data_IF_869049809749
#
_entry.id   IF_869049809749
#
_cell.length_a   1.000
_cell.length_b   1.000
_cell.length_c   1.000
_cell.angle_alpha   90.00
_cell.angle_beta   90.00
_cell.angle_gamma   90.00
#
_symmetry.space_group_name_H-M   'P 1'
#
loop_
_entity.id
_entity.type
_entity.pdbx_description
1 polymer ?
#
# COMPACT_ATOMS: atom_id res chain seq x y z
N UNK A 1 35.68 9.25 -13.51
CA UNK A 1 34.75 9.15 -12.59
C UNK A 1 34.70 10.35 -11.27
N UNK A 2 33.34 11.30 -12.09
CA UNK A 2 33.13 12.23 -11.29
C UNK A 2 32.07 12.17 -10.27
N UNK A 3 32.06 12.17 -9.71
CA UNK A 3 31.46 12.17 -8.05
C UNK A 3 30.94 12.83 -8.15
N UNK A 4 29.38 13.10 -8.53
CA UNK A 4 28.57 14.35 -7.83
C UNK A 4 27.92 14.11 -7.02
N UNK A 5 28.35 14.83 -5.90
CA UNK A 5 27.84 15.30 -4.93
C UNK A 5 26.72 15.93 -4.78
N UNK A 6 26.02 14.96 -4.67
CA UNK A 6 24.11 15.45 -4.60
C UNK A 6 23.90 16.98 -3.69
N UNK A 7 24.00 18.01 -3.76
CA UNK A 7 23.34 19.30 -2.88
C UNK A 7 22.64 18.90 -1.70
N UNK A 8 22.96 18.85 -0.36
CA UNK A 8 22.13 18.91 0.48
C UNK A 8 20.86 19.52 0.69
N UNK A 9 19.49 19.16 0.88
CA UNK A 9 18.58 19.87 1.05
C UNK A 9 18.13 20.83 1.47
N UNK A 10 17.96 22.21 0.68
CA UNK A 10 17.93 23.35 1.35
C UNK A 10 17.00 23.59 2.19
N UNK A 11 17.51 23.67 3.70
CA UNK A 11 16.37 23.82 5.25
C UNK A 11 15.13 24.65 4.41
N UNK A 12 14.71 25.61 3.51
CA UNK A 12 13.41 25.52 3.69
C UNK A 12 12.72 24.74 2.51
N UNK A 13 13.13 23.47 1.79
CA UNK A 13 13.04 22.47 1.20
C UNK A 13 11.96 21.59 2.13
N UNK A 14 13.26 21.36 3.80
CA UNK A 14 12.79 20.48 4.62
C UNK A 14 11.94 20.58 5.55
N UNK A 15 11.99 22.02 5.71
CA UNK A 15 10.60 22.74 6.43
C UNK A 15 9.44 22.80 6.30
N UNK A 16 9.59 23.03 4.45
CA UNK A 16 7.80 22.93 3.92
C UNK A 16 7.43 21.05 3.65
N UNK A 17 8.12 20.12 3.64
CA UNK A 17 8.09 18.86 3.97
C UNK A 17 7.42 18.56 4.99
N UNK A 18 8.20 19.13 5.88
CA UNK A 18 7.79 18.40 7.58
C UNK A 18 6.67 19.54 8.11
N UNK A 19 6.28 20.23 7.13
CA UNK A 19 4.94 21.31 7.45
C UNK A 19 3.80 21.02 6.41
N UNK A 20 4.45 19.93 5.35
CA UNK A 20 2.85 19.38 4.76
C UNK A 20 2.72 17.99 5.56
N UNK A 21 3.80 17.74 6.00
CA UNK A 21 3.66 15.99 6.92
C UNK A 21 2.91 16.38 8.15
N UNK A 22 3.32 17.39 9.37
CA UNK A 22 2.61 17.89 10.06
C UNK A 22 0.98 18.31 9.39
N UNK A 23 0.90 18.46 8.89
CA UNK A 23 -0.64 19.46 8.24
C UNK A 23 -1.52 18.25 7.75
N UNK A 24 -0.81 17.01 6.84
CA UNK A 24 -1.68 15.81 6.63
C UNK A 24 -2.06 14.75 8.12
N UNK A 25 -1.17 14.69 8.70
CA UNK A 25 -1.20 13.70 10.22
C UNK A 25 -2.22 14.89 10.83
N UNK A 26 -2.07 16.20 10.73
CA UNK A 26 -3.35 16.97 11.65
C UNK A 26 -4.58 16.58 11.05
N UNK A 27 -4.21 16.93 9.55
CA UNK A 27 -6.04 16.17 9.17
C UNK A 27 -6.50 14.58 9.54
N UNK A 28 -5.69 13.83 9.13
CA UNK A 28 -5.58 12.71 9.44
C UNK A 28 -6.44 12.34 10.98
N UNK A 29 -5.69 13.07 11.97
CA UNK A 29 -6.17 12.91 13.58
C UNK A 29 -7.49 13.76 13.62
N UNK A 30 -7.86 14.62 12.46
CA UNK A 30 -8.98 15.50 13.04
C UNK A 30 -9.80 14.81 12.96
N UNK A 31 -10.10 14.47 11.35
CA UNK A 31 -11.36 13.09 11.14
C UNK A 31 -11.57 11.98 11.81
N UNK A 32 -10.23 11.44 12.24
CA UNK A 32 -10.57 10.29 13.03
C UNK A 32 -11.09 10.54 14.84
N UNK A 33 -10.91 11.77 14.87
CA UNK A 33 -10.87 12.58 16.36
C UNK A 33 -12.28 11.73 17.16
N UNK A 34 -13.25 11.95 16.11
CA UNK A 34 -14.75 11.50 16.37
C UNK A 34 -14.96 9.60 16.53
N UNK A 35 -14.40 9.55 15.99
CA UNK A 35 -14.30 8.11 16.30
C UNK A 35 -13.39 7.46 17.05
N UNK A 36 -12.71 8.11 18.17
CA UNK A 36 -11.47 7.71 18.43
C UNK A 36 -11.88 6.68 19.98
N UNK A 37 -13.07 7.06 20.79
CA UNK A 37 -13.70 6.43 21.30
C UNK A 37 -14.27 5.07 20.70
N UNK A 38 -14.97 5.02 19.39
CA UNK A 38 -15.27 3.98 19.06
C UNK A 38 -13.98 2.78 18.60
N UNK A 39 -12.93 3.08 18.15
CA UNK A 39 -11.82 2.59 17.81
C UNK A 39 -11.24 2.15 18.91
N UNK A 40 -10.63 3.06 20.46
CA UNK A 40 -10.40 2.52 21.52
C UNK A 40 -11.35 1.74 22.12
N UNK A 41 -12.65 0.88 22.08
CA UNK A 41 -13.34 0.34 22.52
C UNK A 41 -13.10 -0.89 21.65
N UNK A 42 -13.31 -0.34 19.99
CA UNK A 42 -13.02 -1.72 19.99
C UNK A 42 -11.48 -2.78 19.91
N UNK A 43 -10.05 -1.83 20.04
CA UNK A 43 -8.87 -2.13 20.33
C UNK A 43 -9.04 -2.75 21.67
N UNK A 44 -9.71 -2.42 22.92
CA UNK A 44 -10.17 -3.20 24.37
C UNK A 44 -10.36 -4.28 24.53
N UNK A 45 -11.67 -4.52 23.01
CA UNK A 45 -12.25 -5.93 22.64
C UNK A 45 -10.77 -6.94 22.51
N UNK A 46 -9.83 -6.23 22.03
CA UNK A 46 -9.01 -7.11 21.02
C UNK A 46 -8.29 -7.91 21.82
N UNK A 47 -8.40 -9.63 21.91
CA UNK A 47 -7.47 -10.74 22.79
C UNK A 47 -6.22 -9.96 22.15
N UNK A 48 -5.17 -10.74 22.81
CA UNK A 48 -3.28 -10.69 22.80
C UNK A 48 -3.29 -11.37 21.54
N UNK A 49 -3.96 -12.64 21.25
CA UNK A 49 -4.10 -13.79 20.41
C UNK A 49 -4.35 -13.19 18.94
N UNK A 50 -5.25 -12.25 19.02
CA UNK A 50 -5.99 -11.70 17.85
C UNK A 50 -5.08 -10.52 17.38
N UNK A 51 -4.91 -9.74 18.27
CA UNK A 51 -3.91 -8.70 18.12
C UNK A 51 -2.45 -8.99 17.70
N UNK A 52 -1.83 -10.18 18.14
CA UNK A 52 -0.61 -10.47 17.17
C UNK A 52 -1.05 -11.51 15.94
N UNK A 53 -2.50 -11.80 15.54
CA UNK A 53 -2.60 -12.47 14.17
C UNK A 53 -2.76 -11.48 13.28
N UNK A 54 -3.44 -10.60 13.70
CA UNK A 54 -3.88 -9.09 13.00
C UNK A 54 -2.41 -8.71 12.32
N UNK A 55 -1.47 -8.50 13.17
CA UNK A 55 0.18 -8.03 13.03
C UNK A 55 1.04 -8.75 12.49
N UNK A 56 0.30 -10.36 12.54
CA UNK A 56 1.04 -11.52 11.62
C UNK A 56 0.90 -11.43 10.09
N UNK A 57 -0.74 -11.27 10.29
CA UNK A 57 -1.11 -11.21 8.62
C UNK A 57 -0.78 -9.66 8.23
N UNK A 58 -0.84 -8.73 8.77
CA UNK A 58 -0.76 -7.16 8.21
C UNK A 58 1.00 -7.37 7.85
N UNK A 59 1.71 -7.71 8.43
CA UNK A 59 2.98 -8.02 7.92
C UNK A 59 3.60 -9.00 7.23
N UNK A 60 2.70 -9.74 6.98
CA UNK A 60 2.93 -10.81 5.96
C UNK A 60 3.10 -10.01 4.26
N UNK A 61 2.17 -9.13 4.05
CA UNK A 61 1.75 -8.41 3.25
C UNK A 61 3.13 -8.01 2.48
N UNK A 62 3.88 -6.96 2.86
CA UNK A 62 5.17 -6.64 2.60
C UNK A 62 6.35 -7.39 2.24
N UNK A 63 6.51 -8.51 3.48
CA UNK A 63 6.94 -9.65 3.03
C UNK A 63 6.95 -10.32 1.37
N UNK A 64 5.81 -11.00 1.20
CA UNK A 64 5.22 -11.95 0.36
C UNK A 64 5.51 -10.67 -1.11
N UNK A 65 5.39 -9.61 -1.14
CA UNK A 65 5.73 -8.55 -1.85
C UNK A 65 6.83 -8.29 -2.19
N UNK A 66 7.98 -8.07 -1.30
CA UNK A 66 9.14 -7.92 -0.99
C UNK A 66 9.78 -9.04 -2.00
N UNK A 67 9.37 -10.56 -1.76
CA UNK A 67 9.54 -12.02 -1.94
C UNK A 67 9.31 -11.66 -3.85
N UNK A 68 8.33 -11.12 -4.54
CA UNK A 68 7.44 -11.42 -5.72
C UNK A 68 8.23 -10.04 -6.03
N UNK A 69 8.92 -9.14 -5.96
CA UNK A 69 9.48 -8.18 -6.32
C UNK A 69 11.35 -8.89 -6.33
N UNK A 70 11.79 -9.81 -5.13
CA UNK A 70 13.10 -10.19 -5.86
C UNK A 70 13.25 -11.67 -6.28
N UNK A 71 11.93 -11.88 -6.89
CA UNK A 71 11.97 -13.08 -7.94
C UNK A 71 12.05 -12.38 -9.22
N UNK A 72 11.26 -11.08 -9.48
CA UNK A 72 11.02 -10.47 -10.53
C UNK A 72 12.03 -9.98 -11.05
N UNK A 73 13.09 -9.28 -10.37
CA UNK A 73 13.71 -8.15 -10.27
C UNK A 73 15.18 -8.89 -10.35
N UNK A 74 15.62 -10.04 -9.58
CA UNK A 74 16.59 -11.29 -9.81
C UNK A 74 17.05 -11.89 -11.34
N UNK A 75 15.99 -11.61 -12.47
CA UNK A 75 15.82 -12.04 -13.61
C UNK A 75 16.97 -10.96 -14.23
N UNK A 76 17.03 -9.63 -13.98
CA UNK A 76 17.43 -8.81 -14.61
C UNK A 76 19.09 -8.60 -13.72
N UNK A 77 18.99 -8.43 -12.34
CA UNK A 77 19.75 -8.52 -11.72
C UNK A 77 20.03 -9.74 -11.03
N UNK A 78 21.37 -10.44 -11.45
CA UNK A 78 21.54 -12.06 -10.50
C UNK A 78 21.48 -11.84 -8.97
N UNK A 79 22.58 -10.58 -8.63
CA UNK A 79 23.37 -10.29 -7.52
C UNK A 79 22.04 -9.67 -6.84
N UNK A 80 20.91 -9.44 -6.62
CA UNK A 80 19.83 -9.06 -6.13
C UNK A 80 19.61 -9.80 -4.33
N UNK A 81 19.77 -9.26 -3.53
CA UNK A 81 19.25 -9.76 -2.67
C UNK A 81 18.11 -9.86 -1.84
N UNK A 82 17.62 -10.93 -1.40
CA UNK A 82 16.37 -11.05 -0.77
C UNK A 82 15.61 -9.69 -0.71
N UNK A 83 16.46 -9.24 0.81
CA UNK A 83 16.74 -8.21 1.78
C UNK A 83 16.14 -7.15 1.05
N UNK A 84 17.27 -6.65 -0.29
CA UNK A 84 16.65 -5.36 -1.34
C UNK A 84 14.81 -5.83 -1.71
N UNK A 85 14.52 -6.62 -1.89
CA UNK A 85 13.44 -7.02 -2.13
C UNK A 85 12.15 -6.58 -1.53
N UNK A 86 12.60 -6.90 -0.41
CA UNK A 86 12.45 -6.61 0.83
C UNK A 86 12.34 -4.66 1.16
N UNK A 87 13.31 -4.25 1.04
CA UNK A 87 13.48 -2.68 0.59
C UNK A 87 12.14 -2.21 -0.23
N UNK A 88 12.72 -2.96 -1.01
CA UNK A 88 11.74 -2.25 -2.60
C UNK A 88 9.90 -2.46 -2.19
N UNK A 89 9.93 -3.14 -1.68
CA UNK A 89 8.28 -3.36 -1.42
C UNK A 89 8.10 -2.68 -0.45
N UNK A 90 8.89 -2.11 0.99
CA UNK A 90 8.27 -0.44 1.63
C UNK A 90 8.29 0.43 0.91
N UNK A 91 9.34 0.55 -0.25
CA UNK A 91 9.21 1.72 -0.80
C UNK A 91 8.20 1.46 -1.96
N UNK A 92 7.75 0.91 -2.69
CA UNK A 92 6.28 1.06 -3.21
C UNK A 92 5.20 1.20 -2.21
N UNK A 93 5.48 0.74 -0.89
CA UNK A 93 4.18 0.85 0.11
C UNK A 93 4.52 2.91 0.35
N UNK A 94 5.49 3.32 0.36
CA UNK A 94 5.75 4.65 0.74
C UNK A 94 5.06 5.07 -0.13
N UNK A 95 5.68 4.77 -1.32
CA UNK A 95 4.78 5.68 -2.18
C UNK A 95 3.46 5.90 -2.95
N UNK A 96 3.04 4.59 -2.57
CA UNK A 96 1.03 4.99 -2.51
C UNK A 96 1.13 5.66 -1.31
N UNK A 97 1.56 5.57 -0.13
CA UNK A 97 1.02 6.54 0.82
C UNK A 97 1.08 8.40 0.25
N UNK A 98 2.43 8.51 -0.35
CA UNK A 98 3.04 9.64 -0.80
C UNK A 98 2.30 10.07 -1.85
N UNK A 99 2.14 9.24 -3.03
CA UNK A 99 1.33 9.35 -4.24
C UNK A 99 0.32 9.25 -4.63
N UNK A 100 -0.65 9.10 -3.39
CA UNK A 100 -2.35 8.85 -3.32
C UNK A 100 -2.94 7.65 -4.30
N UNK A 101 -1.78 5.97 -3.65
CA UNK A 101 -2.16 5.69 -4.50
C UNK A 101 -1.07 4.96 -5.75
N UNK A 102 -1.00 6.15 -6.56
CA UNK A 102 -0.06 5.98 -7.72
C UNK A 102 1.32 6.00 -7.93
N UNK A 103 1.73 6.07 -6.43
CA UNK A 103 3.51 6.10 -6.31
C UNK A 103 4.30 5.00 -6.50
N UNK A 104 3.82 3.94 -6.39
CA UNK A 104 4.45 2.51 -5.93
C UNK A 104 5.38 2.32 -6.92
N UNK A 105 4.76 2.67 -8.34
CA UNK A 105 5.95 2.07 -9.36
C UNK A 105 7.08 2.99 -9.65
N UNK A 106 6.97 4.49 -9.54
CA UNK A 106 8.22 5.51 -9.37
C UNK A 106 9.21 5.34 -8.18
N UNK A 107 8.53 4.96 -7.36
CA UNK A 107 9.58 4.72 -6.10
C UNK A 107 9.98 3.84 -6.66
N UNK A 108 9.67 2.55 -6.60
CA UNK A 108 10.20 1.27 -6.63
C UNK A 108 11.52 1.18 -7.68
N UNK A 109 10.84 1.98 -8.55
CA UNK A 109 12.04 2.06 -9.93
C UNK A 109 13.34 2.71 -9.37
N UNK A 110 12.93 4.05 -8.82
CA UNK A 110 14.36 4.65 -7.84
C UNK A 110 14.81 4.33 -7.60
N UNK A 111 14.36 3.28 -6.61
CA UNK A 111 15.27 2.52 -5.44
C UNK A 111 16.12 1.35 -6.55
N UNK A 112 15.31 1.21 -7.46
CA UNK A 112 15.94 -0.09 -8.37
C UNK A 112 16.74 0.53 -9.58
N UNK A 113 16.87 1.76 -9.74
CA UNK A 113 17.73 2.53 -10.47
C UNK A 113 19.19 2.90 -9.69
N UNK A 114 19.10 2.88 -8.22
CA UNK A 114 19.99 3.16 -7.64
C UNK A 114 20.95 1.65 -6.82
N UNK A 115 20.62 0.88 -7.34
CA UNK A 115 21.13 -0.55 -7.48
C UNK A 115 21.58 -0.94 -8.77
N UNK A 116 21.40 0.03 -9.86
CA UNK A 116 22.29 -0.69 -11.23
C UNK A 116 21.34 -0.94 -11.97
N UNK A 117 20.12 -0.61 -11.51
CA UNK A 117 18.96 -1.67 -13.08
C UNK A 117 18.55 -0.20 -13.66
N UNK A 118 18.62 -0.14 -14.61
CA UNK A 118 18.22 0.83 -15.48
C UNK A 118 16.63 1.51 -15.77
N UNK A 119 16.07 2.85 -15.99
CA UNK A 119 14.93 3.38 -15.61
C UNK A 119 13.91 2.93 -16.45
N UNK A 120 14.40 2.12 -17.60
CA UNK A 120 13.36 1.46 -18.90
C UNK A 120 12.73 0.22 -18.00
N UNK A 121 13.72 -0.63 -17.96
CA UNK A 121 13.40 -2.61 -17.49
C UNK A 121 12.96 -1.77 -16.26
N UNK A 122 13.35 -0.93 -15.47
CA UNK A 122 12.79 -1.02 -13.95
C UNK A 122 11.44 -0.60 -13.50
N UNK A 123 11.13 0.31 -14.58
CA UNK A 123 9.65 0.87 -15.02
C UNK A 123 8.71 -0.25 -15.33
N UNK A 124 9.43 -1.30 -16.24
CA UNK A 124 8.58 -2.28 -16.88
C UNK A 124 8.57 -3.06 -15.82
N UNK A 125 9.37 -3.93 -14.54
CA UNK A 125 9.35 -4.86 -14.11
C UNK A 125 8.47 -4.49 -13.28
N UNK A 126 8.34 -3.44 -12.38
CA UNK A 126 7.16 -2.64 -11.45
C UNK A 126 6.30 -2.48 -11.63
N UNK A 127 5.72 -1.96 -13.21
CA UNK A 127 4.43 -2.03 -13.66
C UNK A 127 3.41 -3.68 -13.69
N UNK A 128 4.55 -4.53 -14.58
CA UNK A 128 4.50 -5.56 -14.53
C UNK A 128 3.56 -6.49 -13.11
N UNK A 129 4.57 -6.24 -12.05
CA UNK A 129 4.64 -6.77 -10.45
C UNK A 129 3.43 -5.92 -10.13
N UNK A 130 2.58 -4.51 -10.71
CA UNK A 130 1.87 -4.10 -10.02
C UNK A 130 0.54 -4.83 -10.85
N UNK A 131 0.10 -4.93 -11.85
CA UNK A 131 -0.74 -5.27 -12.78
C UNK A 131 -0.78 -6.80 -12.46
N UNK A 132 0.09 -7.59 -12.08
CA UNK A 132 -0.45 -8.73 -11.52
C UNK A 132 -1.14 -8.72 -10.01
N UNK A 133 -0.44 -7.74 -9.30
CA UNK A 133 -1.13 -7.85 -8.00
C UNK A 133 -2.30 -7.23 -7.92
N UNK A 134 -2.60 -6.40 -9.10
CA UNK A 134 -3.86 -5.92 -9.05
C UNK A 134 -5.20 -7.04 -9.33
N UNK A 135 -4.71 -7.61 -10.66
CA UNK A 135 -5.13 -8.35 -11.11
C UNK A 135 -5.31 -9.99 -10.24
N UNK A 136 -4.53 -10.29 -9.50
CA UNK A 136 -4.55 -11.41 -8.55
C UNK A 136 -5.83 -10.58 -7.32
N UNK A 137 -5.81 -9.32 -6.83
CA UNK A 137 -7.00 -8.61 -6.07
C UNK A 137 -7.90 -8.81 -6.42
N UNK A 138 -7.85 -8.40 -7.56
CA UNK A 138 -9.44 -8.49 -8.16
C UNK A 138 -10.07 -9.92 -8.68
N UNK A 139 -9.51 -10.92 -8.71
CA UNK A 139 -9.54 -11.97 -8.50
C UNK A 139 -10.42 -13.12 -7.65
N UNK A 140 -9.53 -12.31 -6.29
CA UNK A 140 -9.50 -12.68 -4.91
C UNK A 140 -10.93 -12.35 -4.68
N UNK A 141 -10.98 -11.34 -4.71
CA UNK A 141 -12.20 -10.10 -4.37
C UNK A 141 -13.57 -10.93 -4.88
N UNK A 142 -13.38 -10.94 -6.52
CA UNK A 142 -14.49 -11.67 -7.24
C UNK A 142 -15.08 -13.11 -6.76
N UNK A 143 -14.01 -13.96 -6.24
CA UNK A 143 -14.41 -14.96 -5.84
C UNK A 143 -14.54 -15.21 -4.25
N UNK A 144 -14.70 -13.94 -3.73
CA UNK A 144 -14.75 -13.79 -2.10
C UNK A 144 -16.29 -13.34 -2.39
N UNK A 145 -16.66 -12.75 -3.16
CA UNK A 145 -18.21 -12.02 -3.66
C UNK A 145 -18.92 -13.04 -4.05
N UNK A 146 -18.52 -13.86 -4.73
CA UNK A 146 -19.36 -15.28 -5.55
C UNK A 146 -19.31 -16.29 -4.20
N UNK A 147 -18.64 -16.77 -3.72
CA UNK A 147 -18.66 -17.77 -2.75
C UNK A 147 -19.25 -16.75 -1.31
N UNK A 148 -19.48 -15.13 -1.11
CA UNK A 148 -20.08 -14.96 -0.12
C UNK A 148 -21.42 -14.10 -0.10
N UNK A 149 -22.47 -14.51 -1.64
CA UNK A 149 -23.08 -14.04 -1.76
C UNK A 149 -24.58 -14.81 -0.30
N UNK A 150 -24.44 -15.87 -0.57
CA UNK A 150 -25.39 -16.18 0.94
C UNK A 150 -25.48 -15.38 1.98
N UNK A 151 -24.67 -15.29 2.49
CA UNK A 151 -23.88 -14.40 3.57
C UNK A 151 -24.64 -12.54 3.61
N UNK A 152 -23.88 -12.49 2.50
CA UNK A 152 -24.24 -10.97 2.17
C UNK A 152 -26.05 -10.84 1.99
N UNK A 153 -26.54 -11.88 1.03
CA UNK A 153 -27.89 -11.50 1.41
C UNK A 153 -28.99 -11.37 2.19
N UNK A 154 -27.91 -12.57 3.13
CA UNK A 154 -28.95 -12.73 4.75
C UNK A 154 -28.27 -11.49 5.40
N UNK A 155 -27.27 -10.50 5.11
CA UNK A 155 -27.40 -9.49 6.23
C UNK A 155 -27.01 -8.08 5.55
N UNK A 156 -27.75 -8.00 3.95
CA UNK A 156 -27.82 -7.07 3.57
C UNK A 156 -28.97 -6.75 3.58
N UNK A 157 -29.88 -6.60 4.11
CA UNK A 157 -31.40 -6.48 4.34
C UNK A 157 -31.42 -4.55 4.37
N UNK A 158 -31.53 -4.19 3.07
CA UNK A 158 -31.83 -2.72 2.97
C UNK A 158 -30.90 -1.93 2.38
N UNK A 159 -29.47 -2.34 2.51
CA UNK A 159 -28.26 -1.26 2.01
C UNK A 159 -28.31 -1.17 0.21
N UNK A 160 -28.59 -2.47 -0.34
CA UNK A 160 -28.44 -2.20 -1.61
C UNK A 160 -29.38 -1.92 -2.81
N UNK A 161 -30.71 -1.49 -2.08
CA UNK A 161 -31.87 -1.53 -2.82
C UNK A 161 -32.52 0.14 -2.40
N UNK A 162 -31.72 0.75 -1.90
CA UNK A 162 -31.88 2.18 -1.28
C UNK A 162 -31.60 3.13 -2.34
N UNK A 163 -30.93 2.67 -3.86
CA UNK A 163 -30.78 3.23 -4.62
C UNK A 163 -32.00 3.94 -5.82
N UNK A 164 -32.88 2.88 -5.84
CA UNK A 164 -34.58 3.27 -6.71
C UNK A 164 -35.26 4.12 -5.94
N UNK A 165 -35.20 5.72 -6.39
CA UNK A 165 -36.26 6.54 -5.81
C UNK A 165 -38.16 5.54 -6.10
N UNK A 166 -38.75 5.27 -5.46
CA UNK A 166 -39.53 4.67 -5.40
C UNK A 166 -40.90 5.83 -6.29
N UNK A 167 -41.20 5.45 -7.56
CA UNK A 167 -42.12 6.48 -7.85
C UNK A 167 -43.20 5.95 -7.59
N UNK A 168 -43.89 6.35 -6.14
CA UNK A 168 -45.46 6.80 -5.61
C UNK A 168 -45.54 7.93 -5.05
N UNK A 169 -46.36 8.53 -5.41
CA UNK A 169 -47.15 9.70 -4.64
C UNK A 169 -46.19 10.94 -4.50
#
# INVERSE_FOLDING_TARGET
MSSSVSPAPSRRKTLLSLGVLALLTGIVVFIFREHWAEISEALSRLTLGQGLLALAVGLSYPLLEGVSSWLIVRSRLPHFPLRQGIDNAWMGTFGNVVGLGAGSVPFQTWYLHRRGLDVGPGVGLMTLQYVFHKTAVLLYATVLLLAGRPWIAAHSDGCLLYTSPSPRD
#
